data_IF_090153188843
#
_entry.id   IF_090153188843
#
_cell.length_a   1.000
_cell.length_b   1.000
_cell.length_c   1.000
_cell.angle_alpha   90.00
_cell.angle_beta   90.00
_cell.angle_gamma   90.00
#
_symmetry.space_group_name_H-M   'P 1'
#
loop_
_entity.id
_entity.type
_entity.pdbx_description
1 polymer ?
#
# COMPACT_ATOMS: atom_id res chain seq x y z
N UNK A 1 -2.35 5.50 13.37
CA UNK A 1 -2.70 4.43 12.17
C UNK A 1 -4.00 4.62 12.60
N UNK A 2 -4.67 3.44 12.05
CA UNK A 2 -6.31 2.84 12.41
C UNK A 2 -7.04 3.80 11.59
N UNK A 3 -6.84 5.07 10.82
CA UNK A 3 -8.39 5.71 10.21
C UNK A 3 -9.66 5.05 9.57
N UNK A 4 -9.25 3.95 8.77
CA UNK A 4 -10.12 3.14 8.03
C UNK A 4 -9.98 1.74 8.61
N UNK A 5 -10.94 1.35 8.27
CA UNK A 5 -11.56 -0.74 8.65
C UNK A 5 -11.09 -1.18 7.89
N UNK A 6 -10.74 -1.03 7.00
CA UNK A 6 -9.35 -1.92 5.90
C UNK A 6 -9.32 -1.44 4.59
N UNK A 7 -8.82 -2.31 3.83
CA UNK A 7 -7.96 -1.79 2.63
C UNK A 7 -9.25 -1.74 1.41
N UNK A 8 -10.66 -2.76 1.75
CA UNK A 8 -11.78 -2.41 1.14
C UNK A 8 -12.14 -0.91 0.71
N UNK A 9 -12.72 -0.70 2.35
CA UNK A 9 -13.03 0.99 2.84
C UNK A 9 -12.59 1.96 2.03
N UNK A 10 -10.39 1.53 2.14
CA UNK A 10 -9.68 2.98 1.66
C UNK A 10 -9.74 2.70 -0.06
N UNK A 11 -9.50 1.63 -0.82
CA UNK A 11 -9.84 1.72 -2.30
C UNK A 11 -10.81 2.13 -2.68
N UNK A 12 -12.16 2.18 -2.05
CA UNK A 12 -13.02 2.88 -2.26
C UNK A 12 -13.47 4.39 -2.30
N UNK A 13 -12.76 4.78 -1.25
CA UNK A 13 -12.51 6.52 -0.95
C UNK A 13 -11.04 6.86 -2.13
N UNK A 14 -10.61 6.42 -2.04
CA UNK A 14 -9.70 6.40 -3.17
C UNK A 14 -10.29 6.66 -5.11
N UNK A 15 -10.97 5.36 -4.97
CA UNK A 15 -11.70 5.85 -6.15
C UNK A 15 -12.41 6.89 -6.80
N UNK A 16 -13.98 6.95 -5.31
CA UNK A 16 -14.66 8.20 -4.84
C UNK A 16 -14.20 9.42 -4.91
N UNK A 17 -13.13 9.07 -4.07
CA UNK A 17 -12.67 10.86 -3.72
C UNK A 17 -11.58 11.53 -4.46
N UNK A 18 -10.54 10.78 -4.34
CA UNK A 18 -9.74 11.23 -5.41
C UNK A 18 -9.56 10.98 -7.12
N UNK A 19 -10.57 10.35 -7.14
CA UNK A 19 -10.38 9.70 -8.72
C UNK A 19 -9.13 8.96 -8.91
N UNK A 20 -8.78 8.01 -8.16
CA UNK A 20 -8.05 6.59 -8.07
C UNK A 20 -8.31 6.03 -9.32
N UNK A 21 -7.83 5.80 -10.42
CA UNK A 21 -8.21 5.26 -11.29
C UNK A 21 -9.25 3.65 -11.14
N UNK A 22 -10.42 3.66 -11.04
CA UNK A 22 -10.71 2.38 -11.14
C UNK A 22 -11.23 1.16 -11.61
N UNK A 23 -10.02 0.76 -12.92
CA UNK A 23 -9.81 -0.27 -13.52
C UNK A 23 -8.56 -0.46 -12.90
N UNK A 24 -7.92 -0.33 -12.18
CA UNK A 24 -6.78 -1.07 -10.70
C UNK A 24 -7.48 -1.69 -9.83
N UNK A 25 -8.72 -0.91 -9.12
CA UNK A 25 -9.22 -1.83 -8.36
C UNK A 25 -8.87 -0.93 -6.95
N UNK A 26 -8.49 0.35 -6.74
CA UNK A 26 -8.09 0.89 -6.08
C UNK A 26 -6.45 0.84 -5.42
N UNK A 27 -6.18 1.80 -4.21
CA UNK A 27 -4.99 2.23 -4.04
C UNK A 27 -4.45 0.62 -3.46
N UNK A 28 -4.69 0.11 -2.57
CA UNK A 28 -4.44 -0.89 -1.57
C UNK A 28 -4.37 -2.10 -2.94
N UNK A 29 -5.23 -2.24 -3.77
CA UNK A 29 -5.26 -3.32 -4.61
C UNK A 29 -4.54 -3.05 -5.82
N UNK A 30 -3.69 -1.91 -6.25
CA UNK A 30 -2.85 -1.80 -6.93
C UNK A 30 -1.13 -2.37 -6.32
N UNK A 31 -1.49 -1.69 -5.19
CA UNK A 31 -0.31 -1.76 -4.91
C UNK A 31 -0.03 -3.57 -4.45
N UNK A 32 -1.24 -4.29 -4.21
CA UNK A 32 -0.96 -5.92 -3.96
C UNK A 32 -0.35 -6.43 -5.28
N UNK A 33 -1.17 -5.71 -6.66
CA UNK A 33 -0.77 -6.12 -7.70
C UNK A 33 0.76 -5.94 -8.16
N UNK A 34 0.98 -4.69 -7.58
CA UNK A 34 2.72 -4.37 -8.17
C UNK A 34 3.74 -5.17 -7.16
N UNK A 35 3.15 -5.87 -5.86
CA UNK A 35 4.33 -6.22 -5.40
C UNK A 35 4.70 -5.12 -3.77
N UNK A 36 4.55 -5.75 -2.24
CA UNK A 36 4.51 -5.06 -1.86
C UNK A 36 6.39 -4.73 -1.15
N UNK A 37 7.34 -5.70 -2.02
CA UNK A 37 8.58 -6.14 -1.93
C UNK A 37 9.25 -4.57 -3.21
N UNK A 38 8.54 -4.82 -4.19
CA UNK A 38 8.99 -3.57 -5.61
C UNK A 38 8.65 -2.16 -4.66
N UNK A 39 7.62 -2.16 -4.33
CA UNK A 39 7.40 -0.89 -3.94
C UNK A 39 8.25 -0.03 -2.26
N UNK A 40 8.49 -0.79 -1.54
CA UNK A 40 9.47 -0.66 -0.01
C UNK A 40 10.59 -0.51 -1.33
N UNK A 41 11.15 -1.33 -2.17
CA UNK A 41 12.80 -0.89 -2.25
C UNK A 41 12.70 0.87 -2.89
N UNK A 42 11.19 0.91 -3.99
CA UNK A 42 11.32 2.17 -4.75
C UNK A 42 11.42 3.25 -3.56
N UNK A 43 10.49 3.07 -2.40
CA UNK A 43 10.14 3.80 -1.51
C UNK A 43 11.91 4.09 -0.48
N UNK A 44 12.66 3.16 -0.78
CA UNK A 44 14.03 3.27 -0.02
C UNK A 44 15.00 4.03 -1.11
N UNK A 45 15.03 3.56 -2.31
CA UNK A 45 15.42 4.48 -3.47
C UNK A 45 15.18 6.50 -3.09
N UNK A 46 14.07 6.18 -2.97
CA UNK A 46 13.15 7.83 -3.32
C UNK A 46 13.95 8.56 -1.86
N UNK A 47 13.27 7.76 -0.54
CA UNK A 47 14.46 8.04 0.81
C UNK A 47 15.88 8.30 0.52
N UNK A 48 16.22 7.85 -0.32
CA UNK A 48 17.98 7.82 -0.13
C UNK A 48 17.92 9.03 -1.03
N UNK A 49 17.64 9.46 -2.49
CA UNK A 49 17.61 10.26 -3.46
C UNK A 49 17.12 11.14 -2.94
N UNK A 50 16.06 11.84 -1.83
CA UNK A 50 15.16 12.78 -1.52
C UNK A 50 15.07 13.19 -0.41
N UNK A 51 14.30 12.37 0.19
CA UNK A 51 14.32 12.75 2.00
C UNK A 51 13.57 11.53 2.12
N UNK A 52 13.77 11.44 4.43
CA UNK A 52 13.11 10.43 4.57
C UNK A 52 11.75 10.70 4.81
N UNK A 53 11.01 11.61 4.44
CA UNK A 53 9.21 11.58 4.12
C UNK A 53 9.44 10.57 2.99
N UNK A 54 10.27 10.31 2.52
CA UNK A 54 9.89 8.66 1.45
C UNK A 54 10.13 7.15 2.00
N UNK A 55 10.56 6.99 3.48
CA UNK A 55 10.69 6.40 4.45
C UNK A 55 10.15 4.91 4.55
N UNK A 56 10.15 4.18 3.86
CA UNK A 56 8.41 3.05 4.04
C UNK A 56 8.09 2.65 5.00
N UNK A 57 7.06 2.64 5.60
CA UNK A 57 6.02 2.47 7.21
C UNK A 57 6.73 1.15 7.07
N UNK A 58 6.26 0.76 9.03
CA UNK A 58 7.55 -0.42 9.00
C UNK A 58 6.38 -1.37 8.95
N UNK A 59 4.95 -0.99 8.96
CA UNK A 59 4.41 -2.40 8.61
C UNK A 59 3.89 -2.92 6.91
N UNK A 60 4.33 -1.94 6.42
CA UNK A 60 4.64 -2.00 4.89
C UNK A 60 5.86 -2.94 4.70
N UNK A 61 6.85 -2.68 5.38
CA UNK A 61 8.34 -3.57 5.21
C UNK A 61 7.85 -5.08 5.95
N UNK A 62 7.58 -5.15 6.83
CA UNK A 62 7.01 -6.38 7.79
C UNK A 62 6.29 -7.30 6.74
N UNK A 63 5.05 -6.36 6.06
CA UNK A 63 3.92 -6.97 5.48
C UNK A 63 5.29 -7.65 3.81
N UNK A 64 5.77 -7.06 2.94
CA UNK A 64 6.51 -7.43 1.94
C UNK A 64 7.53 -8.13 3.05
N UNK A 65 8.68 -8.05 3.65
CA UNK A 65 9.52 -9.34 4.16
C UNK A 65 8.65 -10.75 4.79
N UNK A 66 7.23 -10.67 5.23
CA UNK A 66 6.60 -12.00 4.94
C UNK A 66 6.02 -12.56 3.57
N UNK A 67 6.29 -11.75 2.60
CA UNK A 67 5.52 -12.13 1.37
C UNK A 67 3.91 -11.88 1.38
N UNK A 68 3.39 -10.73 2.18
CA UNK A 68 1.89 -10.55 2.10
C UNK A 68 1.83 -9.75 1.60
N UNK A 69 0.08 -9.59 1.49
CA UNK A 69 -0.81 -8.43 0.51
C UNK A 69 -1.31 -8.06 2.05
N UNK A 70 -1.61 -6.55 1.06
CA UNK A 70 -2.61 -5.64 2.20
C UNK A 70 -4.40 -6.19 2.06
N UNK A 71 -4.31 -6.51 0.90
CA UNK A 71 -5.80 -7.49 1.31
C UNK A 71 -5.47 -9.25 1.96
N UNK A 72 -4.70 -9.57 2.08
CA UNK A 72 -4.93 -10.81 3.15
C UNK A 72 -5.94 -11.22 3.93
N UNK A 73 -6.46 -12.05 3.96
CA UNK A 73 -7.58 -12.34 4.46
C UNK A 73 -7.04 -12.59 5.83
N UNK A 74 -7.35 -11.65 6.84
CA UNK A 74 -7.88 -12.48 8.18
C UNK A 74 -9.66 -12.36 8.09
N UNK A 75 -10.36 -12.80 7.35
CA UNK A 75 -11.83 -13.03 7.78
C UNK A 75 -11.24 -14.40 8.34
N UNK A 76 -11.36 -14.52 10.15
CA UNK A 76 -12.03 -15.54 10.56
C UNK A 76 -12.67 -14.74 11.61
#
# INVERSE_FOLDING_TARGET
EEVVSGPQMLDMAMILGTGFPPFRGGLCRYADERGLSEIVDRLNELAARYSDRFKPDAKLVALAAQNQCLFSSNAG
#
